data_IF_453414296925
#
_entry.id   IF_453414296925
#
_cell.length_a   1.000
_cell.length_b   1.000
_cell.length_c   1.000
_cell.angle_alpha   90.00
_cell.angle_beta   90.00
_cell.angle_gamma   90.00
#
_symmetry.space_group_name_H-M   'P 1'
#
loop_
_entity.id
_entity.type
_entity.pdbx_description
1 polymer ?
#
# COMPACT_ATOMS: atom_id res chain seq x y z
N UNK A 1 7.24 -3.68 -1.25
CA UNK A 1 5.77 -3.68 -2.40
C UNK A 1 4.95 -3.39 -0.69
N UNK A 2 4.44 -2.41 -0.78
CA UNK A 2 3.47 -1.92 0.49
C UNK A 2 1.92 -2.15 0.16
N UNK A 3 0.94 -2.45 0.81
CA UNK A 3 -0.44 -3.09 0.99
C UNK A 3 -0.91 -2.28 -0.28
N UNK A 4 -1.48 -2.78 -1.15
CA UNK A 4 -2.46 -2.19 -1.86
C UNK A 4 -3.97 -2.91 -2.30
N UNK A 5 -4.56 -1.94 -2.03
CA UNK A 5 -6.03 -2.52 -2.83
C UNK A 5 -5.87 -1.74 -4.12
N UNK A 6 -4.68 -1.49 -5.13
CA UNK A 6 -3.99 -1.49 -5.88
C UNK A 6 -4.63 -2.26 -7.26
N UNK A 7 -5.57 -2.16 -7.70
CA UNK A 7 -5.88 -2.74 -8.99
C UNK A 7 -5.04 -2.17 -9.86
N UNK A 8 -4.11 -3.61 -10.24
CA UNK A 8 -3.19 -2.68 -11.67
C UNK A 8 -3.32 -3.88 -12.84
N UNK A 9 -4.12 -3.13 -13.43
CA UNK A 9 -4.62 -3.56 -14.49
C UNK A 9 -3.41 -3.38 -15.43
N UNK A 10 -3.17 -4.71 -16.35
CA UNK A 10 -3.23 -4.92 -17.73
C UNK A 10 -3.86 -5.36 -18.61
N UNK A 11 -4.00 -3.70 -19.76
CA UNK A 11 -4.69 -4.26 -20.95
C UNK A 11 -3.29 -4.55 -21.75
N UNK A 12 -3.53 -5.72 -22.54
CA UNK A 12 -2.26 -6.04 -23.53
C UNK A 12 -3.08 -6.33 -24.96
N UNK A 13 -2.77 -5.47 -25.70
CA UNK A 13 -3.25 -5.15 -26.71
C UNK A 13 -2.55 -5.34 -28.02
N UNK A 14 -3.10 -6.08 -29.13
CA UNK A 14 -2.10 -6.44 -30.49
C UNK A 14 -2.73 -6.20 -31.64
N UNK A 15 -1.69 -5.92 -32.68
CA UNK A 15 -2.44 -5.79 -33.99
C UNK A 15 -2.13 -6.58 -34.81
N UNK A 16 -1.44 -7.77 -34.70
CA UNK A 16 -1.53 -8.79 -35.68
C UNK A 16 -1.58 -10.33 -34.99
N UNK A 17 -1.76 -11.33 -35.34
CA UNK A 17 -2.36 -12.52 -35.58
C UNK A 17 -0.91 -13.33 -34.85
N UNK A 18 -0.81 -13.74 -32.98
CA UNK A 18 -0.40 -14.68 -32.59
C UNK A 18 -0.95 -14.78 -30.63
N UNK A 19 -1.06 -15.83 -30.57
CA UNK A 19 -1.63 -16.01 -28.85
C UNK A 19 -0.38 -15.46 -27.80
N UNK A 20 -1.32 -14.88 -26.82
CA UNK A 20 -0.90 -14.29 -25.32
C UNK A 20 -1.00 -14.97 -24.60
N UNK A 21 0.59 -15.61 -24.48
CA UNK A 21 0.15 -15.68 -22.42
C UNK A 21 0.82 -14.44 -21.76
N UNK A 22 -0.06 -14.16 -21.27
CA UNK A 22 0.16 -13.09 -19.99
C UNK A 22 0.29 -13.73 -18.66
N UNK A 23 1.85 -14.11 -18.79
CA UNK A 23 2.74 -14.05 -17.53
C UNK A 23 3.01 -12.46 -17.68
N UNK A 24 2.83 -12.34 -16.16
CA UNK A 24 3.14 -11.21 -15.70
C UNK A 24 4.78 -11.58 -15.43
N UNK A 25 5.90 -11.20 -16.15
CA UNK A 25 7.28 -11.31 -16.30
C UNK A 25 7.73 -11.88 -14.92
N UNK A 26 7.06 -12.11 -13.97
CA UNK A 26 7.59 -12.37 -12.65
C UNK A 26 7.16 -14.08 -12.75
N UNK A 27 8.32 -14.75 -12.33
CA UNK A 27 8.03 -15.91 -11.82
C UNK A 27 7.26 -15.64 -10.43
N UNK A 28 6.97 -15.09 -9.95
CA UNK A 28 7.11 -14.56 -8.95
C UNK A 28 5.34 -14.45 -8.23
N UNK A 29 4.63 -14.87 -8.70
CA UNK A 29 3.23 -14.65 -7.68
C UNK A 29 3.17 -14.96 -6.39
N UNK A 30 3.47 -16.40 -6.28
CA UNK A 30 3.84 -16.97 -5.09
C UNK A 30 4.86 -16.29 -4.16
N UNK A 31 5.77 -15.96 -4.66
CA UNK A 31 6.85 -14.81 -3.65
C UNK A 31 5.73 -13.81 -3.17
N UNK A 32 5.18 -13.37 -4.10
CA UNK A 32 4.01 -12.39 -3.24
C UNK A 32 3.07 -12.75 -1.99
N UNK A 33 3.18 -13.99 -1.34
CA UNK A 33 2.49 -14.44 -0.52
C UNK A 33 3.36 -14.72 0.78
N UNK A 34 4.82 -14.66 0.76
CA UNK A 34 5.66 -14.37 1.86
C UNK A 34 7.21 -14.08 1.47
N UNK A 35 7.48 -13.59 2.07
CA UNK A 35 9.40 -13.02 2.08
C UNK A 35 10.16 -14.54 2.03
N UNK A 36 9.67 -15.30 3.39
CA UNK A 36 9.86 -16.65 3.40
C UNK A 36 9.48 -17.53 2.19
N UNK A 37 11.00 -18.07 1.28
CA UNK A 37 10.76 -18.69 0.35
C UNK A 37 10.30 -20.31 1.08
N UNK A 38 10.59 -20.65 2.22
CA UNK A 38 10.09 -22.05 2.92
C UNK A 38 9.08 -22.21 3.79
N UNK A 39 7.67 -21.31 3.14
CA UNK A 39 6.99 -21.22 3.98
C UNK A 39 6.46 -21.68 2.95
N UNK A 40 5.17 -22.79 3.26
CA UNK A 40 4.00 -23.46 2.22
C UNK A 40 3.25 -22.30 2.06
N UNK A 41 2.89 -22.21 0.85
CA UNK A 41 1.61 -21.18 0.41
C UNK A 41 0.80 -22.33 -0.56
N UNK A 42 -0.52 -21.89 -0.22
CA UNK A 42 -1.52 -22.46 -0.65
C UNK A 42 -2.32 -21.66 -1.66
N UNK A 43 -3.29 -21.96 -2.85
CA UNK A 43 -3.56 -21.54 -3.39
C UNK A 43 -4.64 -22.26 -4.29
N UNK A 44 -5.95 -21.73 -5.23
CA UNK A 44 -7.46 -21.94 -5.42
C UNK A 44 -7.71 -21.12 -6.81
N UNK A 45 -7.99 -21.90 -7.43
CA UNK A 45 -9.05 -21.57 -9.13
C UNK A 45 -10.06 -21.26 -8.61
N UNK A 46 -10.62 -20.06 -8.99
CA UNK A 46 -12.39 -19.97 -8.92
C UNK A 46 -12.87 -19.45 -10.11
N UNK A 47 -14.04 -19.11 -10.20
CA UNK A 47 -14.84 -18.52 -11.06
C UNK A 47 -15.79 -17.61 -10.62
N UNK A 48 -16.23 -16.14 -10.54
CA UNK A 48 -17.01 -15.72 -9.85
C UNK A 48 -18.85 -15.65 -10.79
N UNK A 49 -20.03 -15.73 -9.52
CA UNK A 49 -20.82 -16.13 -10.34
C UNK A 49 -21.24 -15.36 -11.88
N UNK A 50 -20.48 -13.59 -11.93
CA UNK A 50 -20.74 -12.65 -12.80
C UNK A 50 -19.74 -12.78 -13.57
N UNK A 51 -18.82 -13.92 -13.84
CA UNK A 51 -17.85 -14.37 -15.14
C UNK A 51 -16.44 -14.38 -15.00
N UNK A 52 -16.06 -13.60 -13.72
CA UNK A 52 -14.28 -13.55 -13.50
C UNK A 52 -13.50 -14.75 -12.76
N UNK A 53 -12.97 -14.82 -14.01
CA UNK A 53 -11.97 -16.19 -13.49
C UNK A 53 -10.85 -15.47 -12.55
N UNK A 54 -10.14 -16.03 -11.67
CA UNK A 54 -9.10 -15.97 -10.60
C UNK A 54 -8.62 -16.74 -10.40
N UNK A 55 -7.43 -16.67 -9.85
CA UNK A 55 -6.63 -17.80 -9.28
C UNK A 55 -5.84 -16.74 -7.17
N UNK A 56 -6.09 -17.06 -6.70
CA UNK A 56 -5.82 -17.06 -5.25
C UNK A 56 -4.71 -17.47 -5.01
N UNK A 57 -4.03 -16.94 -4.33
CA UNK A 57 -2.79 -17.10 -3.88
C UNK A 57 -2.33 -16.36 -2.50
N UNK A 58 -2.23 -17.35 -1.41
CA UNK A 58 -1.76 -16.83 0.23
C UNK A 58 -1.01 -17.93 1.08
N UNK A 59 0.18 -17.22 1.97
CA UNK A 59 0.87 -17.84 2.92
C UNK A 59 -0.43 -18.84 3.72
N UNK A 60 0.05 -20.07 3.60
CA UNK A 60 -0.89 -21.39 4.13
C UNK A 60 -0.80 -21.21 5.68
N UNK A 61 0.05 -20.65 6.49
CA UNK A 61 -0.24 -20.62 7.96
C UNK A 61 -0.08 -18.79 7.51
N UNK A 62 -1.14 -18.19 8.51
CA UNK A 62 -0.99 -16.77 8.19
C UNK A 62 -0.52 -16.08 8.95
N UNK A 63 0.55 -15.60 8.83
CA UNK A 63 1.23 -14.77 10.19
C UNK A 63 0.17 -13.10 10.31
N UNK A 64 -0.18 -12.93 10.96
CA UNK A 64 -0.97 -11.58 10.92
C UNK A 64 -0.30 -10.22 11.63
N UNK A 65 0.41 -9.13 10.91
CA UNK A 65 0.56 -8.40 11.18
C UNK A 65 2.55 -8.36 11.07
N UNK A 66 2.68 -9.53 10.67
CA UNK A 66 4.06 -9.57 10.31
C UNK A 66 4.71 -9.78 8.83
N UNK A 67 5.64 -9.35 8.78
CA UNK A 67 6.50 -8.80 7.27
C UNK A 67 8.29 -9.56 7.40
N UNK A 68 8.27 -10.36 6.17
CA UNK A 68 9.80 -10.40 5.84
C UNK A 68 10.13 -10.21 4.81
N UNK A 69 11.39 -9.36 4.47
CA UNK A 69 11.68 -8.80 3.25
C UNK A 69 10.87 -8.42 2.67
N UNK A 70 10.21 -7.06 3.35
CA UNK A 70 9.67 -6.22 2.92
C UNK A 70 7.83 -6.45 2.62
N UNK A 71 7.68 -7.82 2.44
CA UNK A 71 6.48 -8.57 2.47
C UNK A 71 5.80 -8.75 3.20
N UNK A 72 4.19 -8.95 3.30
CA UNK A 72 4.01 -8.77 4.79
C UNK A 72 3.10 -10.36 4.23
N UNK A 73 3.46 -11.19 5.58
CA UNK A 73 2.79 -13.09 5.60
C UNK A 73 1.88 -13.48 5.85
N UNK A 74 0.66 -12.42 5.25
CA UNK A 74 -0.88 -12.52 5.43
C UNK A 74 -1.18 -11.75 4.55
N UNK A 75 -2.65 -12.22 3.92
CA UNK A 75 -3.62 -11.32 2.89
C UNK A 75 -3.37 -12.99 2.12
N UNK A 76 -4.51 -12.35 1.20
CA UNK A 76 -5.23 -12.92 -0.43
C UNK A 76 -4.43 -12.36 -1.44
N UNK A 77 -4.05 -12.89 -1.98
CA UNK A 77 -3.51 -12.21 -3.41
C UNK A 77 -4.22 -13.11 -4.51
N UNK A 78 -5.34 -11.91 -5.10
CA UNK A 78 -6.21 -12.64 -6.60
C UNK A 78 -5.52 -11.98 -7.80
N UNK A 79 -5.34 -12.87 -8.77
CA UNK A 79 -4.81 -12.77 -9.97
C UNK A 79 -6.15 -12.86 -11.04
N UNK A 80 -6.83 -11.96 -11.79
CA UNK A 80 -8.11 -12.03 -12.08
C UNK A 80 -8.10 -11.76 -13.68
N UNK A 81 -9.38 -12.14 -14.15
CA UNK A 81 -9.41 -12.16 -15.80
C UNK A 81 -10.99 -12.73 -16.11
N UNK A 82 -11.34 -12.15 -17.64
CA UNK A 82 -12.88 -12.25 -17.29
C UNK A 82 -12.57 -13.72 -17.75
N UNK A 83 -13.97 -14.72 -17.46
CA UNK A 83 -13.87 -15.80 -18.07
C UNK A 83 -14.94 -15.76 -19.73
N UNK A 84 -14.18 -16.22 -20.45
CA UNK A 84 -14.45 -16.25 -21.70
C UNK A 84 -14.30 -17.21 -22.62
N UNK A 85 -14.88 -17.35 -23.84
CA UNK A 85 -14.27 -18.13 -24.61
C UNK A 85 -12.64 -18.11 -25.12
N UNK A 86 -12.11 -18.93 -25.20
CA UNK A 86 -10.92 -18.79 -25.84
C UNK A 86 -9.47 -18.73 -24.51
N UNK A 87 -10.26 -19.02 -23.36
CA UNK A 87 -9.44 -18.83 -21.65
C UNK A 87 -9.17 -19.71 -21.55
N UNK A 88 -7.83 -19.86 -21.42
CA UNK A 88 -7.56 -21.85 -20.92
C UNK A 88 -6.52 -20.88 -19.42
N UNK A 89 -6.86 -21.95 -18.14
CA UNK A 89 -5.46 -21.46 -16.53
C UNK A 89 -4.97 -22.48 -16.57
N UNK A 90 -3.71 -22.75 -15.24
CA UNK A 90 -3.48 -23.44 -14.75
C UNK A 90 -2.43 -23.24 -13.79
N UNK A 91 -2.17 -24.26 -12.75
CA UNK A 91 -1.64 -24.16 -11.39
C UNK A 91 -1.15 -25.23 -11.51
N UNK A 92 0.35 -25.07 -11.28
CA UNK A 92 1.59 -26.33 -11.08
C UNK A 92 2.98 -26.21 -11.10
N UNK A 93 3.70 -26.60 -11.40
CA UNK A 93 5.49 -26.62 -11.18
C UNK A 93 5.63 -25.20 -12.66
N UNK A 94 6.57 -24.38 -12.60
CA UNK A 94 6.43 -23.60 -13.52
C UNK A 94 6.90 -24.21 -14.98
N UNK A 95 7.79 -25.59 -14.68
CA UNK A 95 8.41 -26.25 -15.94
C UNK A 95 7.03 -26.83 -16.27
N UNK A 96 6.45 -27.24 -16.31
CA UNK A 96 5.23 -28.19 -16.77
C UNK A 96 4.17 -26.78 -17.08
N UNK A 97 3.81 -25.76 -16.53
CA UNK A 97 2.64 -24.66 -16.71
C UNK A 97 3.13 -24.29 -18.10
N UNK A 98 4.64 -23.75 -18.03
CA UNK A 98 4.99 -23.01 -19.41
C UNK A 98 5.63 -23.91 -19.92
N UNK A 99 5.79 -25.11 -20.42
CA UNK A 99 5.82 -26.53 -21.10
C UNK A 99 4.39 -26.18 -21.90
N UNK A 100 3.45 -26.47 -20.91
CA UNK A 100 2.37 -26.44 -21.59
C UNK A 100 2.14 -25.45 -22.76
N UNK A 101 2.07 -24.37 -22.49
CA UNK A 101 1.88 -23.09 -23.18
C UNK A 101 2.89 -22.73 -24.32
N UNK A 102 3.67 -22.93 -24.14
CA UNK A 102 4.94 -23.63 -25.45
C UNK A 102 4.65 -24.67 -26.15
N UNK A 103 4.24 -25.43 -25.98
CA UNK A 103 4.01 -26.75 -26.37
C UNK A 103 2.63 -26.95 -27.37
N UNK A 104 1.56 -26.02 -26.54
CA UNK A 104 0.17 -26.46 -27.17
C UNK A 104 -0.62 -24.80 -27.39
N UNK A 105 0.23 -23.49 -27.48
CA UNK A 105 -0.32 -21.90 -27.22
C UNK A 105 -1.65 -22.04 -25.97
N UNK A 106 -2.29 -23.01 -25.54
CA UNK A 106 -2.57 -23.18 -24.24
C UNK A 106 -2.49 -24.04 -23.26
N UNK A 107 -2.94 -23.35 -21.99
CA UNK A 107 -3.08 -24.33 -20.79
C UNK A 107 -3.95 -25.28 -20.45
N UNK A 108 -3.41 -26.36 -19.44
CA UNK A 108 -4.21 -27.36 -19.20
C UNK A 108 -5.45 -27.04 -18.64
N UNK A 109 -6.31 -26.31 -18.11
CA UNK A 109 -7.09 -26.11 -17.66
C UNK A 109 -7.20 -26.86 -16.20
N UNK A 110 -6.42 -26.57 -15.55
CA UNK A 110 -6.04 -27.65 -14.44
C UNK A 110 -5.67 -26.76 -13.44
N UNK A 111 -5.86 -27.32 -11.83
CA UNK A 111 -5.62 -27.01 -10.84
C UNK A 111 -4.39 -27.47 -9.59
N UNK A 112 -3.69 -27.74 -9.60
CA UNK A 112 -2.67 -28.18 -8.54
C UNK A 112 -2.92 -28.43 -7.35
N UNK A 113 -3.25 -29.43 -6.57
CA UNK A 113 -4.22 -29.09 -4.70
C UNK A 113 -2.70 -29.73 -4.05
N UNK A 114 -1.58 -30.07 -4.73
CA UNK A 114 -0.76 -30.51 -3.89
C UNK A 114 0.54 -28.73 -3.23
N UNK A 115 -0.18 -28.60 -2.53
CA UNK A 115 0.18 -27.29 -1.70
C UNK A 115 1.82 -27.68 -1.43
N UNK A 116 2.64 -26.53 -1.59
CA UNK A 116 3.92 -26.68 -1.34
C UNK A 116 4.70 -25.37 -0.57
N UNK A 117 5.86 -25.61 -0.08
CA UNK A 117 6.97 -24.04 0.18
C UNK A 117 7.23 -23.30 -1.64
N UNK A 118 7.35 -22.41 -1.52
CA UNK A 118 7.51 -20.58 -2.59
C UNK A 118 8.48 -21.81 -3.07
N UNK A 119 9.71 -22.41 -2.27
CA UNK A 119 10.61 -22.85 -2.89
C UNK A 119 10.86 -24.03 -3.98
N UNK A 120 9.89 -24.75 -3.31
CA UNK A 120 9.93 -26.24 -3.88
C UNK A 120 8.96 -26.48 -5.52
N UNK A 121 9.86 -26.70 -6.61
CA UNK A 121 8.94 -27.14 -7.81
C UNK A 121 8.11 -26.00 -8.17
N UNK A 122 8.76 -24.43 -7.91
CA UNK A 122 8.60 -23.29 -8.17
C UNK A 122 6.79 -23.24 -8.64
N UNK A 123 5.54 -22.79 -7.96
CA UNK A 123 4.43 -23.32 -8.20
C UNK A 123 4.04 -21.77 -9.03
N UNK A 124 3.29 -21.72 -10.28
CA UNK A 124 2.93 -20.74 -10.99
C UNK A 124 1.58 -20.64 -11.36
N UNK A 125 0.67 -19.74 -11.23
CA UNK A 125 -0.37 -19.86 -11.79
C UNK A 125 -0.98 -18.77 -12.84
N UNK A 126 -1.56 -19.39 -14.02
CA UNK A 126 -1.10 -18.76 -15.55
C UNK A 126 -2.87 -18.76 -15.86
N UNK A 127 -2.62 -17.50 -16.55
CA UNK A 127 -3.78 -17.36 -17.57
C UNK A 127 -3.58 -17.74 -19.24
N UNK A 128 -4.06 -17.67 -19.76
CA UNK A 128 -3.94 -17.57 -21.07
C UNK A 128 -5.25 -17.46 -22.07
N UNK A 129 -5.07 -16.81 -23.12
CA UNK A 129 -6.01 -16.19 -23.58
C UNK A 129 -5.72 -15.99 -25.20
N UNK A 130 -6.36 -16.89 -25.92
CA UNK A 130 -6.84 -16.89 -27.07
C UNK A 130 -7.41 -16.09 -28.19
N UNK A 131 -6.84 -15.17 -28.42
CA UNK A 131 -7.52 -13.86 -29.27
C UNK A 131 -8.14 -14.18 -30.88
N UNK A 132 -7.76 -15.43 -31.29
CA UNK A 132 -7.85 -15.67 -32.78
C UNK A 132 -7.17 -14.96 -33.81
N UNK A 133 -7.87 -14.74 -34.48
CA UNK A 133 -7.44 -13.90 -35.48
C UNK A 133 -7.42 -12.41 -35.47
N UNK A 134 -6.64 -11.40 -35.29
CA UNK A 134 -6.96 -10.05 -34.65
C UNK A 134 -6.86 -9.26 -36.27
N UNK A 135 -7.61 -8.57 -36.53
CA UNK A 135 -7.47 -7.30 -37.76
C UNK A 135 -7.34 -6.12 -37.44
N UNK A 136 -7.96 -5.31 -36.43
CA UNK A 136 -7.49 -4.65 -35.51
C UNK A 136 -6.65 -4.08 -34.30
N UNK A 137 -7.49 -4.38 -33.29
CA UNK A 137 -7.24 -4.74 -31.91
C UNK A 137 -8.58 -5.70 -31.50
N UNK A 138 -7.55 -6.16 -30.72
CA UNK A 138 -8.26 -6.76 -29.30
C UNK A 138 -7.14 -6.85 -27.57
N UNK A 139 -7.98 -7.19 -26.98
CA UNK A 139 -7.57 -6.98 -25.59
C UNK A 139 -8.09 -7.92 -24.38
N UNK A 140 -7.45 -7.70 -23.10
CA UNK A 140 -7.88 -8.73 -21.85
C UNK A 140 -7.24 -8.03 -21.29
N UNK A 141 -8.05 -7.76 -20.44
CA UNK A 141 -7.76 -7.12 -18.70
C UNK A 141 -7.95 -8.09 -17.69
N UNK A 142 -6.06 -8.50 -17.12
CA UNK A 142 -6.17 -9.00 -15.84
C UNK A 142 -5.87 -7.51 -14.88
N UNK A 143 -6.38 -8.21 -13.83
CA UNK A 143 -6.30 -7.59 -12.26
C UNK A 143 -5.62 -8.27 -11.25
N UNK A 144 -5.05 -7.45 -10.60
CA UNK A 144 -4.12 -8.08 -9.54
C UNK A 144 -4.84 -7.19 -8.25
N UNK A 145 -5.16 -7.68 -7.57
CA UNK A 145 -5.23 -7.34 -5.99
C UNK A 145 -4.87 -7.88 -4.93
N UNK A 146 -4.87 -7.55 -3.61
CA UNK A 146 -4.27 -7.86 -2.32
C UNK A 146 -5.41 -7.41 -1.11
N UNK A 147 -5.87 -8.79 -0.96
CA UNK A 147 -7.11 -8.86 -0.26
C UNK A 147 -6.58 -9.06 1.74
N UNK A 148 -6.68 -7.88 2.66
CA UNK A 148 -6.50 -7.85 4.09
C UNK A 148 -7.68 -7.64 4.79
N UNK A 149 -8.23 -8.50 5.75
CA UNK A 149 -9.18 -8.38 6.62
C UNK A 149 -8.85 -7.34 7.60
N UNK A 150 -7.82 -8.35 7.90
CA UNK A 150 -7.20 -7.13 9.43
C UNK A 150 -5.81 -6.83 8.63
N UNK A 151 -6.04 -5.64 8.48
CA UNK A 151 -4.87 -4.35 8.40
C UNK A 151 -3.31 -3.79 9.04
N UNK A 152 -4.08 -3.18 10.37
CA UNK A 152 -2.86 -2.66 11.20
C UNK A 152 -3.31 -3.21 12.45
N UNK A 153 -2.18 -3.28 13.52
CA UNK A 153 -2.13 -3.09 14.93
C UNK A 153 -2.09 -1.81 15.80
N UNK A 154 -3.29 -1.55 16.12
CA UNK A 154 -3.10 -0.26 16.41
C UNK A 154 -3.44 0.21 17.93
N UNK A 155 -2.50 0.66 18.87
CA UNK A 155 -2.64 0.79 20.31
C UNK A 155 -2.72 2.70 20.30
N UNK A 156 -3.14 3.27 19.30
CA UNK A 156 -4.33 4.75 20.22
C UNK A 156 -4.91 4.87 20.68
N UNK A 157 -5.73 4.12 20.66
CA UNK A 157 -7.05 4.43 20.92
C UNK A 157 -6.94 4.05 22.84
N UNK A 158 -7.85 4.61 23.62
CA UNK A 158 -8.11 4.45 25.39
C UNK A 158 -7.92 3.02 25.57
N UNK A 159 -8.72 2.06 24.74
CA UNK A 159 -9.25 0.56 25.26
C UNK A 159 -8.14 -0.19 25.42
N UNK A 160 -6.85 0.54 24.41
CA UNK A 160 -5.28 -0.39 24.61
C UNK A 160 -5.10 -0.95 23.19
N UNK A 161 -4.78 -1.54 22.66
CA UNK A 161 -4.57 -2.43 21.30
C UNK A 161 -5.28 -3.50 20.64
N UNK A 162 -5.59 -2.54 19.56
CA UNK A 162 -7.20 -3.32 18.52
C UNK A 162 -6.58 -3.60 17.42
N UNK A 163 -7.32 -4.36 16.33
CA UNK A 163 -6.98 -4.61 15.23
C UNK A 163 -7.98 -3.70 14.15
N UNK A 164 -7.38 -3.23 13.36
CA UNK A 164 -8.21 -2.20 12.63
C UNK A 164 -7.87 -2.52 10.67
N UNK A 165 -9.92 -2.93 10.55
CA UNK A 165 -9.61 -3.97 9.41
C UNK A 165 -9.54 -2.89 8.19
N UNK A 166 -8.97 -3.20 6.91
CA UNK A 166 -8.93 -2.91 5.80
C UNK A 166 -10.08 -2.05 5.87
N UNK A 167 -10.18 -0.57 5.36
CA UNK A 167 -12.03 0.00 5.40
C UNK A 167 -12.45 -0.83 4.02
N UNK A 168 -12.02 -1.17 2.97
CA UNK A 168 -13.01 -2.07 1.95
C UNK A 168 -13.83 -3.02 2.68
N UNK A 169 -13.74 -3.40 3.97
CA UNK A 169 -14.38 -4.31 4.46
C UNK A 169 -15.38 -3.79 5.17
N UNK A 170 -16.14 -2.50 5.00
CA UNK A 170 -17.08 -1.69 5.56
C UNK A 170 -18.19 -1.69 4.22
N UNK A 171 -17.48 -1.93 3.46
CA UNK A 171 -18.03 -2.13 1.57
C UNK A 171 -18.85 -3.49 1.26
N UNK A 172 -18.04 -4.16 1.47
CA UNK A 172 -18.06 -5.55 1.15
C UNK A 172 -17.52 -7.09 2.22
N UNK A 173 -18.41 -7.58 3.00
CA UNK A 173 -18.18 -8.80 3.22
C UNK A 173 -17.08 -9.68 2.82
N UNK A 174 -16.80 -10.06 2.15
CA UNK A 174 -15.46 -10.92 1.68
C UNK A 174 -14.81 -9.82 0.48
N UNK A 175 -13.16 -10.73 0.27
CA UNK A 175 -12.89 -9.73 -0.95
C UNK A 175 -13.37 -9.94 -2.40
N UNK A 176 -14.02 -9.18 -3.09
CA UNK A 176 -14.52 -9.57 -4.51
C UNK A 176 -13.84 -9.08 -5.50
N UNK A 177 -12.61 -9.94 -5.86
CA UNK A 177 -12.41 -10.34 -7.48
C UNK A 177 -13.13 -9.77 -8.67
N UNK A 178 -14.32 -9.91 -8.12
CA UNK A 178 -15.46 -9.36 -9.58
C UNK A 178 -15.62 -8.14 -9.52
N UNK A 179 -16.31 -7.40 -8.43
CA UNK A 179 -15.96 -5.91 -8.22
C UNK A 179 -14.54 -5.23 -8.86
N UNK A 180 -13.89 -5.69 -8.40
CA UNK A 180 -12.87 -4.49 -8.23
C UNK A 180 -12.45 -5.09 -9.85
N UNK A 181 -12.38 -6.12 -10.69
CA UNK A 181 -12.13 -6.74 -11.99
C UNK A 181 -12.91 -5.26 -12.92
N UNK A 182 -14.34 -5.29 -12.53
CA UNK A 182 -15.60 -4.61 -13.75
C UNK A 182 -15.27 -3.35 -13.43
N UNK A 183 -15.21 -2.38 -12.46
CA UNK A 183 -14.51 -1.45 -11.70
C UNK A 183 -14.00 -0.47 -12.54
N UNK A 184 -12.67 -0.99 -13.39
CA UNK A 184 -11.46 -0.99 -14.04
C UNK A 184 -11.86 0.47 -15.06
N UNK A 185 -12.89 0.67 -15.32
CA UNK A 185 -13.31 1.88 -16.49
C UNK A 185 -13.23 3.04 -15.26
N UNK A 186 -13.95 2.98 -14.45
CA UNK A 186 -14.04 4.29 -13.57
C UNK A 186 -12.94 4.18 -12.85
N UNK A 187 -11.74 3.59 -11.74
CA UNK A 187 -10.37 3.87 -11.73
C UNK A 187 -9.86 4.34 -12.63
N UNK A 188 -10.38 3.52 -14.18
CA UNK A 188 -8.55 4.23 -15.35
C UNK A 188 -9.30 5.92 -15.36
N UNK A 189 -10.46 5.77 -15.81
CA UNK A 189 -11.03 7.53 -15.78
C UNK A 189 -10.66 8.23 -14.22
N UNK A 190 -10.71 7.83 -12.95
CA UNK A 190 -9.81 8.33 -12.07
C UNK A 190 -8.71 8.97 -12.03
N UNK A 191 -8.09 7.72 -12.32
CA UNK A 191 -6.31 7.82 -12.93
C UNK A 191 -5.92 8.16 -13.59
N UNK A 192 -6.24 9.12 -14.59
CA UNK A 192 -5.92 9.51 -15.83
C UNK A 192 -6.66 11.01 -15.57
N UNK A 193 -7.61 11.37 -14.80
CA UNK A 193 -8.02 13.08 -14.22
C UNK A 193 -7.17 12.92 -13.70
N UNK A 194 -6.51 12.48 -12.72
CA UNK A 194 -5.29 12.88 -11.45
C UNK A 194 -4.66 13.14 -12.22
N UNK A 195 -3.70 12.44 -13.28
CA UNK A 195 -2.42 12.18 -13.77
C UNK A 195 -2.27 13.31 -14.98
N UNK A 196 -3.91 13.51 -15.63
CA UNK A 196 -3.60 15.19 -16.14
C UNK A 196 -3.62 16.27 -15.76
N UNK A 197 -4.05 15.99 -14.27
CA UNK A 197 -3.99 17.33 -13.47
C UNK A 197 -2.70 17.57 -12.97
N UNK A 198 -1.90 16.57 -12.33
CA UNK A 198 -0.46 16.94 -11.99
C UNK A 198 0.36 17.18 -13.54
N UNK A 199 0.27 16.32 -14.65
CA UNK A 199 1.04 16.78 -15.83
C UNK A 199 0.89 18.31 -16.31
N UNK A 200 -0.31 18.69 -16.43
CA UNK A 200 -0.59 20.18 -16.59
C UNK A 200 -0.25 20.64 -15.40
N UNK A 201 -0.30 20.80 -14.17
CA UNK A 201 -0.14 21.65 -13.03
C UNK A 201 1.57 21.97 -13.05
N UNK A 202 2.33 20.47 -13.16
CA UNK A 202 4.05 20.11 -13.03
C UNK A 202 4.80 21.14 -14.39
N UNK A 203 3.91 21.16 -15.44
CA UNK A 203 4.33 21.59 -16.74
C UNK A 203 3.76 22.90 -16.79
N UNK A 204 3.24 23.69 -16.38
CA UNK A 204 3.03 25.07 -16.04
C UNK A 204 3.98 25.80 -14.78
N UNK A 205 4.26 25.17 -14.07
CA UNK A 205 5.17 25.54 -12.86
C UNK A 205 6.33 25.08 -13.33
N UNK A 206 6.65 24.08 -13.81
CA UNK A 206 8.14 23.79 -14.17
C UNK A 206 8.82 23.35 -15.08
N UNK A 207 7.76 23.05 -15.79
CA UNK A 207 7.91 22.40 -17.15
C UNK A 207 8.54 20.92 -17.31
N UNK A 208 8.65 19.79 -18.09
CA UNK A 208 9.08 18.53 -18.42
C UNK A 208 9.42 17.62 -17.27
N UNK A 209 10.94 18.48 -16.94
CA UNK A 209 11.64 17.36 -15.77
C UNK A 209 10.82 17.26 -14.46
N UNK A 210 10.33 18.29 -13.91
CA UNK A 210 9.52 18.18 -12.93
C UNK A 210 7.92 17.84 -12.95
N UNK A 211 7.87 17.83 -14.23
CA UNK A 211 6.58 16.26 -14.50
C UNK A 211 7.18 15.13 -13.95
N UNK A 212 8.33 14.78 -14.96
CA UNK A 212 8.93 13.78 -14.26
C UNK A 212 8.97 13.05 -13.05
N UNK A 213 9.89 14.24 -12.31
CA UNK A 213 9.41 14.06 -11.14
C UNK A 213 8.48 13.52 -10.16
N UNK A 214 7.41 14.89 -10.66
CA UNK A 214 6.05 14.59 -9.59
C UNK A 214 5.02 13.52 -9.78
N UNK A 215 5.30 13.29 -10.93
CA UNK A 215 4.30 12.08 -11.49
C UNK A 215 4.52 10.67 -10.94
N UNK A 216 6.37 10.51 -10.48
CA UNK A 216 7.10 9.40 -9.73
C UNK A 216 6.41 9.46 -8.28
N UNK A 217 7.09 10.49 -7.98
CA UNK A 217 6.53 11.19 -6.65
C UNK A 217 4.81 10.29 -6.03
N UNK A 218 3.94 11.07 -6.90
CA UNK A 218 2.91 10.73 -6.13
C UNK A 218 2.03 9.02 -6.44
N UNK A 219 3.59 8.36 -7.29
CA UNK A 219 2.90 7.30 -7.20
C UNK A 219 3.70 6.05 -5.86
N UNK A 220 5.10 6.83 -5.58
CA UNK A 220 5.63 6.38 -3.91
C UNK A 220 4.56 6.92 -3.18
N UNK A 221 4.25 7.77 -2.62
CA UNK A 221 3.49 8.61 -1.58
C UNK A 221 2.59 7.71 -1.42
N UNK A 222 1.58 7.22 -2.44
CA UNK A 222 0.13 6.23 -2.28
C UNK A 222 0.20 5.18 -2.30
N UNK A 223 1.92 4.42 -2.84
CA UNK A 223 1.42 3.25 -2.43
C UNK A 223 2.39 2.87 -1.26
N UNK A 224 3.04 3.90 -0.47
CA UNK A 224 3.04 3.60 1.02
C UNK A 224 2.28 3.49 2.51
N UNK A 225 0.44 4.32 1.66
CA UNK A 225 -0.49 4.43 2.79
C UNK A 225 -1.51 3.52 2.80
N UNK A 226 -1.86 2.96 3.85
CA UNK A 226 -3.26 2.14 3.65
C UNK A 226 -4.77 2.54 4.66
N UNK A 227 -5.35 2.75 3.87
CA UNK A 227 -6.93 3.25 4.31
C UNK A 227 -7.43 2.08 5.49
N UNK A 228 -7.46 2.33 6.24
CA UNK A 228 -8.10 1.32 7.53
C UNK A 228 -9.32 2.02 8.26
N UNK A 229 -9.98 1.18 9.31
CA UNK A 229 -10.84 1.56 10.02
C UNK A 229 -12.40 1.74 9.64
N UNK A 230 -13.48 2.53 9.92
CA UNK A 230 -14.96 2.16 9.21
C UNK A 230 -15.34 3.37 8.78
N UNK A 231 -16.16 3.43 7.63
CA UNK A 231 -16.02 5.20 7.04
C UNK A 231 -16.91 6.05 7.67
N UNK A 232 -17.09 5.55 9.39
CA UNK A 232 -17.26 6.42 10.37
C UNK A 232 -16.00 6.99 11.16
N UNK A 233 -14.82 5.99 11.12
CA UNK A 233 -13.69 6.85 11.62
C UNK A 233 -12.64 5.88 11.18
N UNK A 234 -12.16 7.06 9.89
CA UNK A 234 -11.07 5.99 9.18
C UNK A 234 -9.45 6.81 9.93
N UNK A 235 -8.71 6.05 9.27
CA UNK A 235 -7.45 5.99 9.50
C UNK A 235 -6.54 5.76 8.34
N UNK A 236 -5.35 6.85 8.06
CA UNK A 236 -4.42 6.27 7.26
C UNK A 236 -3.08 5.90 7.93
N UNK A 237 -2.48 5.15 7.39
CA UNK A 237 -1.36 4.65 8.07
C UNK A 237 -0.28 4.46 6.49
N UNK A 238 0.66 4.81 7.18
CA UNK A 238 2.31 4.70 6.28
C UNK A 238 3.04 4.02 6.29
N UNK A 239 3.81 3.05 5.66
CA UNK A 239 5.23 2.36 6.15
C UNK A 239 6.54 3.17 5.43
N UNK A 240 7.48 3.42 6.23
CA UNK A 240 8.51 4.39 6.08
C UNK A 240 9.17 2.40 4.82
N UNK A 241 9.36 3.39 3.61
CA UNK A 241 9.59 2.04 2.50
C UNK A 241 11.32 1.86 2.24
N UNK A 242 11.76 1.31 2.36
CA UNK A 242 13.30 1.12 2.00
C UNK A 242 14.31 1.42 3.31
N UNK A 243 13.80 1.63 4.60
CA UNK A 243 14.55 1.76 5.74
C UNK A 243 14.32 0.56 6.78
N UNK A 244 14.49 1.13 7.93
CA UNK A 244 13.88 0.12 8.96
C UNK A 244 11.52 -0.29 9.21
N UNK A 245 11.61 0.63 7.95
CA UNK A 245 9.66 -0.01 7.70
C UNK A 245 9.03 0.37 9.08
N UNK A 246 9.27 1.77 9.79
CA UNK A 246 8.81 2.37 11.11
C UNK A 246 7.21 3.02 10.38
N UNK A 247 6.17 2.90 10.94
CA UNK A 247 4.80 3.05 11.16
C UNK A 247 4.48 5.07 11.25
N UNK A 248 3.99 5.45 10.39
CA UNK A 248 3.84 6.72 10.51
C UNK A 248 4.70 7.77 11.09
N UNK A 249 5.94 7.86 10.15
CA UNK A 249 7.38 8.32 10.82
C UNK A 249 7.22 9.98 10.34
N UNK A 250 6.67 10.81 11.51
CA UNK A 250 6.38 12.03 10.90
C UNK A 250 7.75 12.58 9.67
N UNK A 251 8.99 12.98 10.08
CA UNK A 251 9.77 13.70 8.74
C UNK A 251 9.75 12.27 7.45
N UNK A 252 9.03 11.44 7.13
CA UNK A 252 8.54 11.10 5.87
C UNK A 252 7.42 11.70 5.85
N UNK A 253 6.18 11.71 6.86
CA UNK A 253 5.33 12.08 6.15
C UNK A 253 5.33 13.75 5.78
N UNK A 254 6.00 14.59 6.64
CA UNK A 254 6.81 15.70 6.50
C UNK A 254 6.75 15.79 4.43
N UNK A 255 7.75 15.74 3.68
CA UNK A 255 8.08 15.66 2.88
C UNK A 255 7.05 14.84 1.93
N UNK A 256 6.62 14.06 2.00
CA UNK A 256 4.88 13.55 1.67
C UNK A 256 3.69 14.51 2.09
N UNK A 257 3.98 15.81 2.88
CA UNK A 257 2.28 15.82 3.22
C UNK A 257 2.10 17.19 1.64
N UNK A 258 2.47 17.65 0.77
CA UNK A 258 2.27 17.90 -0.26
C UNK A 258 1.42 17.57 -1.19
N UNK A 259 1.94 16.56 -1.14
CA UNK A 259 0.91 15.60 -2.13
C UNK A 259 -0.50 15.43 -1.66
N UNK A 260 -0.60 15.05 -0.20
CA UNK A 260 -1.74 15.05 0.43
C UNK A 260 -2.55 16.37 0.40
N UNK A 261 -2.04 17.28 0.54
CA UNK A 261 -2.79 18.90 0.28
C UNK A 261 -2.98 19.48 -0.67
N UNK A 262 -2.64 19.07 -1.98
CA UNK A 262 -2.62 18.65 -3.41
C UNK A 262 -3.85 17.88 -3.69
N UNK A 263 -4.07 16.98 -3.59
CA UNK A 263 -5.12 15.71 -3.64
C UNK A 263 -6.16 16.25 -3.20
N UNK A 264 -5.99 16.01 -1.93
CA UNK A 264 -7.80 15.88 -0.89
C UNK A 264 -6.80 16.39 0.45
N UNK A 265 -6.90 17.31 1.04
CA UNK A 265 -6.42 17.93 3.11
C UNK A 265 -6.83 16.91 3.94
N UNK A 266 -7.84 16.28 3.36
CA UNK A 266 -8.55 15.67 4.21
C UNK A 266 -7.76 14.31 4.67
N UNK A 267 -6.59 14.00 3.53
CA UNK A 267 -5.63 13.09 3.60
C UNK A 267 -4.73 13.15 4.35
N UNK A 268 -4.16 14.24 4.69
CA UNK A 268 -3.25 15.11 5.85
C UNK A 268 -3.62 14.58 7.32
N UNK A 269 -4.76 15.31 7.16
CA UNK A 269 -6.02 14.92 9.05
C UNK A 269 -5.66 13.29 8.87
N UNK A 270 -6.02 12.52 8.20
CA UNK A 270 -5.91 11.08 8.28
C UNK A 270 -4.87 10.48 8.63
N UNK A 271 -3.88 10.73 8.23
CA UNK A 271 -2.22 10.23 8.18
C UNK A 271 -1.88 10.86 9.86
N UNK A 272 -1.95 12.24 10.29
CA UNK A 272 -1.75 12.43 11.03
C UNK A 272 -2.35 12.10 12.48
N UNK A 273 -3.32 11.63 12.37
CA UNK A 273 -5.10 11.14 13.36
C UNK A 273 -3.85 10.44 14.38
N UNK A 274 -3.29 8.93 13.83
CA UNK A 274 -3.13 8.07 14.85
C UNK A 274 -2.03 8.65 16.13
N UNK A 275 -1.15 9.54 15.26
CA UNK A 275 0.39 10.57 16.25
C UNK A 275 -0.40 10.84 17.35
N UNK A 276 -1.73 12.01 16.57
CA UNK A 276 -2.23 12.64 17.93
C UNK A 276 -3.04 11.67 18.88
N UNK A 277 -3.27 10.88 18.35
CA UNK A 277 -4.37 10.22 19.76
C UNK A 277 -3.39 9.32 20.34
N UNK A 278 -2.20 8.46 19.59
CA UNK A 278 -1.36 8.09 20.78
C UNK A 278 -0.66 9.00 21.71
N UNK A 279 -0.28 10.20 21.48
CA UNK A 279 0.14 11.13 22.47
C UNK A 279 -0.93 11.58 23.46
N UNK A 280 -1.92 12.42 22.77
CA UNK A 280 -3.10 13.13 23.20
C UNK A 280 -3.71 12.33 24.24
N UNK A 281 -3.97 10.64 24.15
CA UNK A 281 -4.15 9.56 24.69
C UNK A 281 -3.34 9.34 26.13
N UNK A 282 -2.04 9.88 26.06
CA UNK A 282 -0.94 9.82 27.07
C UNK A 282 -0.17 8.62 27.02
N UNK A 283 -0.14 7.93 25.94
CA UNK A 283 0.03 6.70 25.45
C UNK A 283 1.87 6.90 25.09
N UNK A 284 2.89 8.08 25.71
CA UNK A 284 3.79 8.61 24.93
C UNK A 284 4.62 9.86 26.05
N UNK A 285 5.58 9.33 26.78
CA UNK A 285 6.06 9.66 27.97
C UNK A 285 6.78 10.92 27.47
N UNK A 286 7.78 11.23 26.85
CA UNK A 286 8.28 12.27 26.12
C UNK A 286 7.30 13.55 25.90
N UNK A 287 7.83 14.80 26.03
CA UNK A 287 7.30 16.21 26.23
C UNK A 287 7.43 16.40 24.36
N UNK A 288 8.13 16.29 23.33
CA UNK A 288 8.29 16.51 22.38
C UNK A 288 7.42 15.08 21.44
N UNK A 289 6.81 15.50 20.02
CA UNK A 289 6.54 15.01 18.83
C UNK A 289 7.06 13.58 18.83
N UNK A 290 6.43 12.39 19.00
CA UNK A 290 7.15 11.14 18.62
C UNK A 290 7.27 10.99 17.35
N UNK A 291 8.88 10.55 16.73
CA UNK A 291 9.34 9.99 15.64
C UNK A 291 8.08 9.35 14.66
N UNK A 292 7.81 8.09 15.31
CA UNK A 292 6.99 7.04 14.64
C UNK A 292 6.12 6.84 15.58
N UNK A 293 5.02 5.98 15.14
CA UNK A 293 3.84 5.39 15.84
C UNK A 293 4.53 3.61 15.79
N UNK A 294 5.59 3.32 15.74
CA UNK A 294 5.61 1.46 15.11
C UNK A 294 6.89 1.23 14.88
N UNK A 295 7.81 0.32 15.34
CA UNK A 295 9.14 -0.03 14.84
C UNK A 295 9.02 -0.40 13.69
N UNK A 296 8.19 -1.47 13.26
CA UNK A 296 7.61 -1.85 12.14
C UNK A 296 6.32 -2.08 11.67
N UNK A 297 5.99 -2.10 10.39
CA UNK A 297 5.11 -2.34 9.69
C UNK A 297 4.60 -3.86 10.20
N UNK A 298 2.92 -4.11 9.80
CA UNK A 298 1.82 -3.25 10.31
C UNK A 298 1.89 -2.67 11.77
N UNK A 299 2.39 -2.80 12.44
CA UNK A 299 1.95 -3.01 14.18
C UNK A 299 2.70 -1.15 14.43
N UNK A 300 1.30 -0.47 14.86
CA UNK A 300 1.08 0.82 15.02
C UNK A 300 1.06 1.17 16.76
N UNK A 301 2.09 0.08 16.99
CA UNK A 301 1.86 -0.27 19.02
C UNK A 301 2.36 1.07 19.96
N UNK A 302 2.99 2.18 18.73
CA UNK A 302 4.23 3.14 19.51
C UNK A 302 4.92 2.89 20.53
N UNK A 303 5.58 3.86 21.65
CA UNK A 303 6.63 3.65 21.76
C UNK A 303 6.15 4.32 23.55
N UNK A 304 5.76 2.80 24.37
CA UNK A 304 5.11 3.30 25.98
C UNK A 304 6.02 3.79 26.59
N UNK A 305 7.09 3.36 26.57
CA UNK A 305 8.56 4.32 27.33
C UNK A 305 9.51 5.04 26.58
N UNK A 306 8.87 5.94 25.60
CA UNK A 306 9.66 6.78 24.91
C UNK A 306 11.20 7.29 24.48
N UNK A 307 11.07 5.60 23.68
CA UNK A 307 12.45 4.95 23.47
C UNK A 307 12.67 4.88 21.95
N UNK A 308 11.21 5.92 21.41
CA UNK A 308 11.75 6.19 19.77
C UNK A 308 13.12 6.79 19.28
N UNK A 309 12.73 6.69 18.28
CA UNK A 309 14.38 7.21 17.80
C UNK A 309 14.38 8.66 17.94
N UNK A 310 15.45 9.65 18.40
CA UNK A 310 15.44 10.65 19.24
C UNK A 310 15.55 11.76 18.21
N UNK A 311 14.63 12.45 17.31
CA UNK A 311 14.48 13.30 16.01
C UNK A 311 13.33 14.89 16.85
N UNK A 312 13.85 15.05 17.97
CA UNK A 312 12.49 15.61 18.95
C UNK A 312 12.43 16.96 18.58
N UNK A 313 13.55 18.18 17.84
CA UNK A 313 13.45 19.06 17.19
C UNK A 313 12.69 19.03 15.83
N UNK A 314 12.91 18.40 15.23
CA UNK A 314 12.38 18.19 13.68
C UNK A 314 11.85 17.86 13.65
N UNK A 315 10.92 16.94 14.37
CA UNK A 315 9.37 16.43 14.82
C UNK A 315 8.23 16.69 15.43
N UNK A 316 8.73 17.85 16.06
CA UNK A 316 7.73 19.19 16.76
C UNK A 316 7.84 20.24 15.76
N UNK A 317 8.91 20.63 15.44
CA UNK A 317 8.75 21.74 14.03
C UNK A 317 7.69 21.09 12.65
N UNK A 318 7.87 19.52 12.12
CA UNK A 318 7.53 19.00 11.43
C UNK A 318 5.97 19.18 11.81
N UNK A 319 5.23 18.57 13.11
CA UNK A 319 3.77 18.24 13.44
C UNK A 319 2.92 19.72 13.29
N UNK A 320 3.77 21.09 13.90
CA UNK A 320 3.42 22.01 14.13
C UNK A 320 3.29 23.16 12.12
N UNK A 321 4.04 22.44 11.44
CA UNK A 321 4.07 23.33 9.94
C UNK A 321 2.40 22.29 9.43
N UNK A 322 2.70 21.23 9.73
CA UNK A 322 1.72 20.28 8.83
C UNK A 322 0.38 20.37 10.19
N UNK A 323 0.01 20.25 11.07
CA UNK A 323 -1.22 20.92 11.44
C UNK A 323 -1.88 22.41 11.01
N UNK A 324 -0.76 23.65 10.69
CA UNK A 324 -1.39 24.62 9.97
C UNK A 324 -1.30 24.67 8.68
N UNK A 325 -0.18 24.03 7.65
CA UNK A 325 -1.17 23.45 6.54
C UNK A 325 -2.03 22.94 5.99
N UNK A 326 -2.49 21.84 7.04
CA UNK A 326 -3.94 21.11 6.82
C UNK A 326 -4.80 22.31 7.05
N UNK A 327 -5.02 22.96 8.17
CA UNK A 327 -5.92 23.96 8.63
C UNK A 327 -6.67 25.49 7.81
N UNK A 328 -5.23 25.67 7.01
CA UNK A 328 -5.46 26.58 6.31
C UNK A 328 -5.88 25.96 4.49
N UNK A 329 -5.48 24.70 4.43
CA UNK A 329 -5.58 23.96 3.29
C UNK A 329 -7.49 23.55 2.74
N UNK A 330 -7.41 23.36 4.45
CA UNK A 330 -9.02 22.80 4.79
C UNK A 330 -10.43 23.79 5.12
N UNK A 331 -9.56 24.84 5.51
CA UNK A 331 -10.05 25.79 6.12
C UNK A 331 -10.59 25.58 7.54
N UNK A 332 -10.40 24.56 7.94
CA UNK A 332 -10.52 24.03 9.72
C UNK A 332 -9.90 24.71 10.12
N UNK A 333 -9.74 25.83 11.54
CA UNK A 333 -9.35 26.78 12.08
C UNK A 333 -9.90 25.49 13.50
N UNK A 334 -10.91 24.94 13.62
CA UNK A 334 -11.23 24.13 14.93
C UNK A 334 -10.43 23.07 15.06
N UNK A 335 -9.77 22.58 13.71
CA UNK A 335 -8.34 21.48 13.89
C UNK A 335 -7.24 21.84 14.75
N UNK A 336 -6.94 23.02 14.77
CA UNK A 336 -5.99 24.06 15.88
C UNK A 336 -6.10 23.93 16.72
N UNK A 337 -8.06 24.28 17.19
CA UNK A 337 -8.31 24.36 18.57
C UNK A 337 -8.21 22.97 19.48
N UNK A 338 -9.05 21.85 18.74
CA UNK A 338 -8.56 20.76 19.19
C UNK A 338 -7.60 19.79 19.54
N UNK A 339 -6.52 20.12 18.92
CA UNK A 339 -5.20 19.88 19.06
C UNK A 339 -4.20 20.59 20.40
N UNK A 340 -4.96 21.82 20.23
CA UNK A 340 -4.36 22.83 20.95
C UNK A 340 -3.24 22.59 22.12
N UNK A 341 -3.62 21.84 23.13
CA UNK A 341 -2.59 21.39 24.25
C UNK A 341 -1.59 20.53 23.61
N UNK A 342 -1.40 19.71 23.07
CA UNK A 342 -0.22 19.28 22.51
C UNK A 342 0.64 19.55 21.31
N UNK A 343 -0.10 20.65 20.30
CA UNK A 343 0.57 21.88 19.66
C UNK A 343 1.42 22.76 20.58
N UNK A 344 0.88 23.18 21.60
CA UNK A 344 1.18 23.96 22.73
C UNK A 344 2.81 23.07 23.36
N UNK A 345 2.32 21.92 23.77
CA UNK A 345 3.55 21.41 23.78
C UNK A 345 4.69 21.17 23.53
N UNK A 346 4.37 21.09 22.05
CA UNK A 346 5.52 20.90 20.98
C UNK A 346 5.89 22.19 20.44
N UNK A 347 5.65 22.96 20.89
CA UNK A 347 6.15 24.73 20.73
C UNK A 347 7.04 24.88 21.90
N UNK A 348 6.91 24.79 22.68
CA UNK A 348 7.68 25.10 24.13
C UNK A 348 8.74 24.35 24.12
N UNK A 349 8.58 22.86 23.48
CA UNK A 349 9.91 22.43 23.06
C UNK A 349 10.77 23.14 22.41
N UNK A 350 10.10 23.39 21.74
CA UNK A 350 11.02 24.07 20.33
C UNK A 350 11.53 25.36 20.98
N UNK A 351 11.20 25.98 21.76
CA UNK A 351 11.37 27.41 22.38
C UNK A 351 12.45 27.05 23.63
N UNK A 352 12.21 26.13 24.01
CA UNK A 352 13.65 25.94 25.50
C UNK A 352 14.92 24.95 24.59
N UNK A 353 14.38 24.41 23.16
CA UNK A 353 15.78 23.33 23.04
C UNK A 353 15.96 23.41 21.27
N UNK A 354 15.51 24.62 20.40
CA UNK A 354 16.49 24.90 19.49
C UNK A 354 17.54 25.63 19.41
N UNK A 355 17.95 26.52 20.35
CA UNK A 355 19.38 27.45 20.41
C UNK A 355 20.38 26.56 20.79
N UNK A 356 20.11 25.44 21.86
CA UNK A 356 21.68 24.46 21.58
C UNK A 356 20.81 23.02 21.69
N UNK A 357 20.53 22.63 20.94
CA UNK A 357 19.81 21.39 20.57
C UNK A 357 20.64 20.48 21.26
N UNK A 358 20.27 19.35 21.74
CA UNK A 358 20.85 18.08 22.85
C UNK A 358 21.09 17.13 21.47
N UNK A 359 21.84 16.03 21.49
CA UNK A 359 22.54 15.36 21.14
C UNK A 359 21.42 14.54 19.96
N UNK A 360 20.97 14.46 18.68
CA UNK A 360 19.62 14.24 17.95
C UNK A 360 19.96 14.32 16.57
N UNK A 361 19.99 13.36 15.67
CA UNK A 361 19.52 13.00 14.52
C UNK A 361 18.57 14.18 13.56
N UNK A 362 18.33 13.80 12.40
CA UNK A 362 17.32 14.18 11.80
C UNK A 362 17.11 13.33 10.18
N UNK A 363 16.36 13.43 9.44
CA UNK A 363 15.70 12.86 8.34
C UNK A 363 17.06 12.35 7.17
N UNK A 364 18.35 13.34 7.79
CA UNK A 364 19.97 12.83 6.85
C UNK A 364 20.23 12.54 7.82
N UNK A 365 20.10 11.26 8.64
CA UNK A 365 20.84 10.76 10.14
C UNK A 365 22.29 9.74 9.56
N UNK A 366 21.79 9.87 7.94
CA UNK A 366 22.70 9.03 7.26
C UNK A 366 24.87 10.04 7.71
N UNK A 367 24.09 11.16 7.86
CA UNK A 367 25.34 11.69 7.85
C UNK A 367 25.83 12.50 9.63
N UNK A 368 24.70 11.53 10.43
CA UNK A 368 25.21 11.47 11.96
C UNK A 368 24.14 12.26 12.75
N UNK A 369 24.54 12.56 13.84
CA UNK A 369 24.31 13.48 14.44
C UNK A 369 24.28 15.27 14.60
N UNK A 370 23.41 15.75 14.56
CA UNK A 370 23.34 16.76 14.27
C UNK A 370 23.99 17.96 15.14
N UNK A 371 24.49 17.46 16.82
CA UNK A 371 25.10 18.04 17.38
C UNK A 371 25.28 17.13 18.98
#
# INVERSE_FOLDING_TARGET
MTYRCTQTFQQVSKTTTHLEQCEYPSNRVLEWASGDRNAIAQWDYGVTDDGVAYHKVYRQTQLLFSENTEQAEWGEWYWATDDQDGLSYQSGPDVDVRGAFAKNGKLANSDDKNYRAISTNWPVFAFSRDLGSVKTSAGTLFSIGLAQDSAIQYSGKPEGTTVMPSLWKSYFSTATAAFFHHDYAAAAALSKDLDDRISKDSIDAAGQDYLTITSLTVRQVFAAVQLTGTPEDPYIFMKEISSNGNMNTVDVIFPAHPIFLYTNPELLKLILKPIYEIQENGKYPNTYAMHDIGTHYPNATGHPKGDDEKMPLEECGNMVIMALAYAQKAKDNDYLSQHYPILNKWTTYLVEDSIYPANQISTDDFAGSLA
#
